data_IF_797706339990
#
_entry.id   IF_797706339990
#
_cell.length_a   1.000
_cell.length_b   1.000
_cell.length_c   1.000
_cell.angle_alpha   90.00
_cell.angle_beta   90.00
_cell.angle_gamma   90.00
#
_symmetry.space_group_name_H-M   'P 1'
#
loop_
_entity.id
_entity.type
_entity.pdbx_description
1 polymer ?
#
# COMPACT_ATOMS: atom_id res chain seq x y z
N UNK A 1 -11.20 23.18 8.92
CA UNK A 1 -10.67 21.98 9.07
C UNK A 1 -10.81 21.44 7.79
N UNK A 2 -11.34 21.39 7.12
CA UNK A 2 -10.93 20.79 5.73
C UNK A 2 -9.83 21.39 4.93
N UNK A 3 -9.64 22.54 4.88
CA UNK A 3 -8.49 23.24 4.04
C UNK A 3 -7.41 22.82 4.91
N UNK A 4 -7.09 22.94 6.13
CA UNK A 4 -6.17 22.46 6.57
C UNK A 4 -5.63 21.15 6.53
N UNK A 5 -6.99 20.18 6.31
CA UNK A 5 -6.25 19.20 6.01
C UNK A 5 -5.53 19.16 4.53
N UNK A 6 -6.42 19.65 3.53
CA UNK A 6 -5.69 19.72 2.01
C UNK A 6 -4.50 20.39 1.79
N UNK A 7 -4.14 21.49 3.00
CA UNK A 7 -2.91 21.86 2.94
C UNK A 7 -1.88 20.93 3.54
N UNK A 8 -1.93 20.37 5.18
CA UNK A 8 -0.96 19.56 5.63
C UNK A 8 -0.72 18.32 4.55
N UNK A 9 -2.21 17.77 3.53
CA UNK A 9 -1.92 16.89 2.32
C UNK A 9 -1.00 17.03 1.27
N UNK A 10 -1.36 18.28 0.77
CA UNK A 10 -0.51 18.71 0.15
C UNK A 10 1.21 19.42 0.40
N UNK A 11 1.74 19.69 1.39
CA UNK A 11 2.79 19.94 1.85
C UNK A 11 2.85 18.44 2.31
N UNK A 12 2.86 17.52 2.46
CA UNK A 12 3.22 16.35 3.07
C UNK A 12 3.56 15.28 2.09
N UNK A 13 2.55 15.69 0.65
CA UNK A 13 2.91 15.44 -0.41
C UNK A 13 3.56 15.72 -1.25
N UNK A 14 4.16 17.36 -1.52
CA UNK A 14 5.20 18.35 -2.32
C UNK A 14 6.45 17.60 -1.45
N UNK A 15 6.37 17.63 0.12
CA UNK A 15 8.14 16.79 0.72
C UNK A 15 7.97 15.58 0.55
N UNK A 16 7.25 14.34 0.16
CA UNK A 16 7.07 13.65 -0.10
C UNK A 16 7.68 13.48 -1.85
N UNK A 17 6.96 14.09 -2.37
CA UNK A 17 7.83 14.07 -4.08
C UNK A 17 8.53 14.85 -4.22
N UNK A 18 9.52 15.72 -3.64
CA UNK A 18 10.79 16.69 -3.07
C UNK A 18 11.78 15.80 -3.10
N UNK A 19 11.36 14.65 -1.89
CA UNK A 19 11.94 13.63 -1.30
C UNK A 19 11.80 12.61 -2.83
N UNK A 20 11.57 12.84 -4.16
CA UNK A 20 12.02 12.03 -5.48
C UNK A 20 13.42 11.85 -5.93
N UNK A 21 14.10 12.59 -4.98
CA UNK A 21 15.60 12.55 -5.12
C UNK A 21 15.82 11.11 -3.88
N UNK A 22 14.91 10.79 -3.21
CA UNK A 22 15.01 9.61 -2.68
C UNK A 22 14.80 8.45 -3.30
N UNK A 23 16.09 8.14 -4.22
CA UNK A 23 17.03 6.58 -3.50
C UNK A 23 17.05 6.62 -2.27
N UNK A 24 16.61 5.29 -1.93
CA UNK A 24 16.66 5.22 -0.13
C UNK A 24 18.28 6.20 0.59
N UNK A 25 17.93 7.31 0.90
CA UNK A 25 19.48 8.08 0.56
C UNK A 25 21.00 7.63 -0.02
N UNK A 26 20.18 7.27 -1.70
CA UNK A 26 21.03 6.48 -2.44
C UNK A 26 21.55 5.15 -2.27
N UNK A 27 20.95 4.39 -1.31
CA UNK A 27 20.63 2.99 -1.10
C UNK A 27 20.05 2.52 -2.19
N UNK A 28 20.64 1.79 -3.15
CA UNK A 28 19.68 0.80 -4.52
C UNK A 28 20.19 -0.48 -3.78
N UNK A 29 19.02 -1.16 -3.66
CA UNK A 29 18.91 -2.31 -2.72
C UNK A 29 19.84 -3.53 -4.28
N UNK A 30 20.72 -3.60 -4.06
CA UNK A 30 21.60 -4.39 -5.28
C UNK A 30 21.56 -5.88 -4.68
N UNK A 31 21.60 -6.55 -3.32
CA UNK A 31 21.33 -8.04 -3.65
C UNK A 31 20.23 -8.14 -3.29
N UNK A 32 19.81 -9.58 -3.57
CA UNK A 32 18.08 -10.00 -3.55
C UNK A 32 17.66 -9.84 -1.88
N UNK A 33 18.84 -9.78 -1.10
CA UNK A 33 18.36 -9.92 0.26
C UNK A 33 17.98 -8.30 1.09
N UNK A 34 18.98 -7.69 0.34
CA UNK A 34 18.63 -6.05 0.59
C UNK A 34 16.99 -5.72 0.27
N UNK A 35 16.61 -6.23 -1.06
CA UNK A 35 15.59 -6.44 -1.74
C UNK A 35 14.36 -6.29 -0.87
N UNK A 36 14.19 -7.77 -0.78
CA UNK A 36 13.42 -8.41 0.22
C UNK A 36 13.04 -7.75 1.80
N UNK A 37 14.64 -7.21 2.16
CA UNK A 37 14.27 -6.31 3.23
C UNK A 37 13.65 -4.75 3.17
N UNK A 38 13.74 -3.94 1.87
CA UNK A 38 13.18 -3.39 1.91
C UNK A 38 11.97 -3.74 1.12
N UNK A 39 11.01 -4.39 0.84
CA UNK A 39 9.61 -5.29 1.01
C UNK A 39 9.03 -5.25 1.92
N UNK A 40 10.12 -6.02 2.89
CA UNK A 40 9.30 -6.18 4.09
C UNK A 40 9.31 -4.80 4.94
N UNK A 41 10.67 -4.22 5.13
CA UNK A 41 10.69 -2.75 5.46
C UNK A 41 8.73 -2.04 5.41
N UNK A 42 8.74 -2.02 3.99
CA UNK A 42 7.75 -1.27 3.61
C UNK A 42 6.25 -1.81 4.11
N UNK A 43 6.11 -3.19 4.35
CA UNK A 43 5.16 -3.85 4.98
C UNK A 43 4.93 -3.44 6.19
N UNK A 44 5.85 -3.61 7.30
CA UNK A 44 6.01 -3.33 8.09
C UNK A 44 5.61 -1.51 8.58
N UNK A 45 5.92 -0.77 7.20
CA UNK A 45 5.51 0.52 7.64
C UNK A 45 3.61 0.59 7.39
N UNK A 46 3.16 -0.21 6.48
CA UNK A 46 2.00 -0.32 5.82
C UNK A 46 0.84 -1.32 7.19
N UNK A 47 1.81 -1.70 7.33
CA UNK A 47 1.24 -2.67 8.76
C UNK A 47 1.27 -1.30 10.80
N UNK A 48 1.80 -0.28 10.49
CA UNK A 48 1.91 0.59 11.39
C UNK A 48 0.75 1.54 11.17
N UNK A 49 0.88 1.79 10.12
CA UNK A 49 -0.24 2.74 9.46
C UNK A 49 -1.45 2.41 9.34
N UNK A 50 -1.52 0.97 9.21
CA UNK A 50 -3.12 0.54 8.90
C UNK A 50 -3.86 0.89 10.64
N UNK A 51 -2.18 0.01 11.58
CA UNK A 51 -2.84 0.11 13.03
C UNK A 51 -2.86 1.80 13.90
N UNK A 52 -2.41 2.53 13.22
CA UNK A 52 -2.83 4.03 13.51
C UNK A 52 -4.14 4.41 12.92
N UNK A 53 -4.35 3.98 11.55
CA UNK A 53 -5.94 4.46 10.77
C UNK A 53 -6.83 3.85 11.44
N UNK A 54 -7.07 2.23 12.03
CA UNK A 54 -8.00 1.41 12.60
C UNK A 54 -8.08 2.13 14.03
N UNK A 55 -7.12 2.64 15.01
CA UNK A 55 -7.37 3.69 16.20
C UNK A 55 -7.97 4.67 16.07
N UNK A 56 -7.28 5.34 15.01
CA UNK A 56 -7.47 7.23 14.91
C UNK A 56 -8.97 7.68 13.88
N UNK A 57 -9.29 6.69 13.10
CA UNK A 57 -9.97 7.05 11.88
C UNK A 57 -11.44 6.27 12.34
N UNK A 58 -12.59 6.46 11.20
CA UNK A 58 -13.61 6.15 11.47
C UNK A 58 -13.85 4.92 10.56
N UNK A 59 -14.32 4.04 11.17
CA UNK A 59 -14.61 2.68 10.38
C UNK A 59 -14.83 2.35 9.67
N UNK A 60 -15.25 3.17 8.54
CA UNK A 60 -15.64 3.49 7.00
C UNK A 60 -14.32 4.12 6.39
N UNK A 61 -13.71 4.98 6.79
CA UNK A 61 -12.28 5.50 6.56
C UNK A 61 -11.66 3.94 6.36
N UNK A 62 -11.40 3.22 7.44
CA UNK A 62 -10.34 2.61 7.49
C UNK A 62 -10.84 1.34 6.28
N UNK A 63 -12.08 0.92 6.52
CA UNK A 63 -12.59 -0.58 5.54
C UNK A 63 -12.21 0.37 4.36
N UNK A 64 -12.31 1.53 3.78
CA UNK A 64 -11.99 2.49 2.25
C UNK A 64 -10.47 1.97 2.20
N UNK A 65 -9.36 2.69 2.87
CA UNK A 65 -8.01 1.91 2.94
C UNK A 65 -7.57 0.75 3.30
N UNK A 66 -8.62 -0.02 3.42
CA UNK A 66 -8.34 -1.56 3.72
C UNK A 66 -8.42 -2.20 2.05
N UNK A 67 -9.88 -1.82 1.67
CA UNK A 67 -10.02 -2.10 -0.14
C UNK A 67 -8.73 -1.35 -1.18
N UNK A 68 -8.64 0.29 -0.82
CA UNK A 68 -7.83 0.98 -1.81
C UNK A 68 -6.65 -0.27 -1.64
N UNK A 69 -5.80 -0.44 -0.43
CA UNK A 69 -4.16 -1.52 -0.04
C UNK A 69 -4.90 -2.67 -0.62
N UNK A 70 -5.77 -3.27 -0.68
CA UNK A 70 -6.06 -4.37 -1.32
C UNK A 70 -5.91 -4.28 -3.07
N UNK A 71 -6.50 -3.13 -3.15
CA UNK A 71 -6.48 -2.77 -5.12
C UNK A 71 -5.43 -2.78 -5.45
N UNK A 72 -4.33 -1.95 -4.59
CA UNK A 72 -2.69 -1.67 -5.20
C UNK A 72 -1.52 -3.14 -4.83
N UNK A 73 -2.60 -3.85 -3.98
CA UNK A 73 -1.32 -5.30 -3.88
C UNK A 73 -2.51 -6.49 -4.72
N UNK A 74 -3.34 -5.77 -5.78
CA UNK A 74 -3.62 -7.16 -6.10
C UNK A 74 -4.11 -7.04 -7.60
N UNK A 75 -5.00 -5.85 -8.13
CA UNK A 75 -5.44 -5.09 -9.70
C UNK A 75 -3.88 -4.26 -10.34
N UNK A 76 -3.14 -3.57 -9.64
CA UNK A 76 -2.52 -3.15 -9.59
C UNK A 76 -0.81 -3.99 -10.11
N UNK A 77 -0.86 -4.70 -9.67
CA UNK A 77 0.39 -6.32 -9.73
C UNK A 77 -0.42 -6.75 -11.09
N UNK A 78 -1.26 -7.62 -11.44
CA UNK A 78 -1.54 -8.28 -12.11
C UNK A 78 -1.82 -7.15 -13.23
N UNK A 79 -2.48 -5.95 -13.39
CA UNK A 79 -2.93 -5.33 -14.57
C UNK A 79 -1.18 -4.42 -15.07
N UNK A 80 -0.75 -3.80 -13.88
CA UNK A 80 0.47 -2.70 -14.53
C UNK A 80 2.11 -4.19 -13.90
N UNK A 81 1.66 -4.75 -13.59
CA UNK A 81 3.26 -5.76 -13.14
C UNK A 81 3.29 -6.89 -14.24
N UNK A 82 2.08 -7.56 -14.35
CA UNK A 82 1.70 -9.14 -15.55
C UNK A 82 2.00 -8.70 -16.69
N UNK A 83 0.75 -8.03 -16.77
CA UNK A 83 -0.46 -7.84 -18.17
C UNK A 83 0.74 -6.51 -18.90
N UNK A 84 0.88 -5.44 -18.04
CA UNK A 84 1.40 -4.09 -19.25
C UNK A 84 2.98 -4.28 -18.61
N UNK A 85 3.60 -4.88 -17.76
CA UNK A 85 4.69 -5.12 -17.59
C UNK A 85 5.39 -3.24 -17.41
N UNK A 86 4.57 -2.67 -16.71
CA UNK A 86 5.48 -1.34 -16.59
C UNK A 86 6.42 -1.05 -15.50
N UNK A 87 6.20 -1.39 -14.56
CA UNK A 87 7.21 -1.78 -13.15
C UNK A 87 7.00 -2.79 -12.81
N UNK A 88 7.50 -3.34 -11.72
CA UNK A 88 7.75 -4.68 -10.86
C UNK A 88 8.13 -4.09 -9.58
N UNK A 89 7.38 -4.78 -8.50
CA UNK A 89 7.72 -4.70 -7.12
C UNK A 89 9.11 -4.92 -7.13
N UNK A 90 10.14 -5.97 -7.55
CA UNK A 90 11.27 -5.74 -7.26
C UNK A 90 11.79 -6.24 -8.60
N UNK A 91 13.46 -5.92 -9.20
CA UNK A 91 13.87 -6.39 -10.22
C UNK A 91 14.44 -7.56 -10.36
N UNK A 92 14.33 -8.59 -8.84
CA UNK A 92 15.22 -10.07 -8.78
C UNK A 92 13.82 -11.09 -9.28
N UNK A 93 14.47 -12.21 -9.37
CA UNK A 93 13.80 -13.14 -9.48
C UNK A 93 12.39 -13.65 -8.01
N UNK A 94 12.82 -12.88 -7.10
CA UNK A 94 12.17 -12.82 -6.06
C UNK A 94 10.57 -12.24 -6.05
N UNK A 95 10.50 -11.49 -7.20
CA UNK A 95 8.53 -10.93 -7.65
C UNK A 95 8.14 -11.94 -7.83
N UNK A 96 8.74 -13.30 -8.66
CA UNK A 96 8.07 -14.63 -8.95
C UNK A 96 7.25 -14.93 -7.97
N UNK A 97 7.59 -14.85 -6.70
CA UNK A 97 6.72 -15.57 -5.81
C UNK A 97 6.45 -14.54 -4.62
N UNK A 98 6.80 -13.24 -4.60
CA UNK A 98 6.43 -12.08 -4.01
C UNK A 98 4.96 -11.57 -4.55
N UNK A 99 4.72 -11.41 -5.95
CA UNK A 99 4.05 -10.75 -6.48
C UNK A 99 2.43 -11.29 -6.01
N UNK A 100 2.70 -13.23 -7.11
CA UNK A 100 1.52 -13.97 -6.05
C UNK A 100 0.79 -14.04 -4.82
N UNK A 101 2.01 -13.55 -3.56
CA UNK A 101 1.44 -13.65 -2.28
C UNK A 101 0.60 -12.65 -2.28
N UNK A 102 1.24 -10.98 -2.53
CA UNK A 102 0.75 -9.81 -2.33
C UNK A 102 -0.69 -9.76 -3.43
N UNK A 103 -0.98 -10.04 -4.09
CA UNK A 103 -1.75 -10.75 -5.24
C UNK A 103 -3.34 -11.41 -4.52
N UNK A 104 -2.62 -12.08 -3.74
CA UNK A 104 -3.91 -13.16 -2.83
C UNK A 104 -3.94 -12.24 -1.07
N UNK A 105 -3.13 -11.79 -0.95
CA UNK A 105 -3.61 -10.79 0.59
C UNK A 105 -4.05 -10.00 -0.19
N UNK A 106 -3.89 -9.04 -1.18
CA UNK A 106 -4.61 -7.75 -2.00
C UNK A 106 -6.41 -8.09 -1.82
N UNK A 107 -6.36 -9.49 -2.48
CA UNK A 107 -8.02 -9.99 -2.63
C UNK A 107 -8.80 -10.33 -0.76
N UNK A 108 -7.95 -10.44 -0.22
CA UNK A 108 -8.43 -10.51 1.12
C UNK A 108 -8.55 -9.23 1.79
N UNK A 109 -8.09 -8.19 1.48
CA UNK A 109 -8.18 -7.14 1.85
C UNK A 109 -9.17 -6.19 1.39
N UNK A 110 -9.39 -6.30 0.15
CA UNK A 110 -10.60 -5.68 -0.63
C UNK A 110 -11.98 -6.52 -0.36
N UNK A 111 -11.90 -8.17 -0.21
CA UNK A 111 -13.05 -8.90 0.05
C UNK A 111 -13.13 -8.71 1.64
N UNK A 112 -12.35 -8.14 2.95
CA UNK A 112 -12.31 -7.98 4.08
C UNK A 112 -13.02 -6.79 4.53
N UNK A 113 -12.71 -5.91 3.46
CA UNK A 113 -12.95 -4.23 3.72
C UNK A 113 -14.32 -4.14 3.09
N UNK A 114 -14.94 -4.60 1.71
CA UNK A 114 -16.21 -4.40 1.59
C UNK A 114 -17.13 -5.09 2.00
N UNK A 115 -16.99 -6.27 2.81
CA UNK A 115 -17.78 -7.06 3.78
C UNK A 115 -17.94 -6.43 5.10
N UNK A 116 -16.60 -5.69 5.71
CA UNK A 116 -17.05 -4.94 7.21
C UNK A 116 -17.64 -3.83 6.71
N UNK A 117 -17.73 -2.98 5.59
CA UNK A 117 -18.65 -1.96 5.52
C UNK A 117 -19.74 -2.37 5.13
N UNK A 118 -20.56 -3.43 4.28
CA UNK A 118 -21.51 -4.27 4.18
C UNK A 118 -22.74 -4.50 5.64
N UNK A 119 -21.81 -5.25 6.16
CA UNK A 119 -22.55 -5.52 7.39
C UNK A 119 -22.62 -4.09 8.99
N UNK A 120 -21.52 -3.01 8.32
CA UNK A 120 -21.67 -1.90 8.85
C UNK A 120 -22.68 -0.47 8.96
N UNK A 121 -23.45 -0.73 7.80
CA UNK A 121 -24.18 -0.75 6.98
C UNK A 121 -25.49 -0.89 7.76
N UNK A 122 -26.11 -2.15 8.59
CA UNK A 122 -27.13 -2.90 8.35
C UNK A 122 -27.01 -2.56 10.24
N UNK A 123 -26.30 -2.26 10.74
CA UNK A 123 -26.20 -1.56 12.21
C UNK A 123 -26.53 -0.68 12.40
N UNK A 124 -26.12 0.45 11.26
CA UNK A 124 -26.56 1.86 11.58
C UNK A 124 -27.97 2.17 11.84
#
# INVERSE_FOLDING_TARGET
MKFIGAVVAFFVTDFFFHVIEAFAAGLKADTPLERIGAVFCGIIVLLILMAVFHKFFSKSFFNGFTVATGLFLSFDIVVFHWIFQIHRITNGPEANWLEPVFVVTGIIFVTYGIKKEGSSKITS
#
